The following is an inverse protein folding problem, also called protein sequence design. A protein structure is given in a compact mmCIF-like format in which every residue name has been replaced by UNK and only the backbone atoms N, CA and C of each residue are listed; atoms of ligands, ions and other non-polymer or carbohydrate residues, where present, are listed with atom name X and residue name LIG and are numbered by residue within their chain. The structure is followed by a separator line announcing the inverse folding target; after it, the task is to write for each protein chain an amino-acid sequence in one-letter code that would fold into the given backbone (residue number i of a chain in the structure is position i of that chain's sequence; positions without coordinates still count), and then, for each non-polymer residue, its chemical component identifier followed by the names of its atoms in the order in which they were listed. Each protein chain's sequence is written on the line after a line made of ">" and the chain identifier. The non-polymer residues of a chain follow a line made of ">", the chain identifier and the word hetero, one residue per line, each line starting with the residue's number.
data_IF_094330867039
#
_entry.id   IF_094330867039
#
_cell.length_a   1.000
_cell.length_b   1.000
_cell.length_c   1.000
_cell.angle_alpha   90.00
_cell.angle_beta   90.00
_cell.angle_gamma   90.00
#
_symmetry.space_group_name_H-M   'P 1'
#
loop_
_entity.id
_entity.type
_entity.pdbx_description
1 polymer ?
#
# COMPACT_ATOMS: atom_id res chain seq x y z
N UNK A 1 -24.23 5.27 -9.05
CA UNK A 1 -24.78 4.17 -8.14
C UNK A 1 -24.56 5.08 -6.21
N UNK A 2 -25.36 5.48 -5.56
CA UNK A 2 -24.69 5.66 -3.79
C UNK A 2 -23.43 5.04 -3.52
N UNK A 3 -22.81 5.75 -2.75
CA UNK A 3 -21.84 4.73 -2.05
C UNK A 3 -21.89 4.54 -0.84
N UNK A 4 -21.92 2.87 -0.67
CA UNK A 4 -22.79 1.85 -0.17
C UNK A 4 -22.01 1.94 1.29
N UNK A 5 -23.06 1.97 2.51
CA UNK A 5 -22.43 1.72 3.78
C UNK A 5 -21.86 1.06 4.27
N UNK A 6 -21.19 0.32 4.87
CA UNK A 6 -21.27 -1.18 6.03
C UNK A 6 -20.62 -0.52 7.71
N UNK A 7 -21.18 -1.35 8.44
CA UNK A 7 -20.99 -1.45 9.85
C UNK A 7 -19.71 -2.17 9.83
N UNK A 8 -18.84 -2.15 10.32
CA UNK A 8 -17.82 -3.04 10.51
C UNK A 8 -17.19 -3.32 11.98
N UNK A 9 -16.74 -4.30 12.32
CA UNK A 9 -16.23 -4.56 13.60
C UNK A 9 -14.75 -5.01 13.60
N UNK A 10 -14.00 -4.25 14.52
CA UNK A 10 -12.46 -4.63 14.45
C UNK A 10 -12.15 -6.08 14.78
N UNK A 11 -11.63 -6.81 13.87
CA UNK A 11 -11.40 -8.05 14.60
C UNK A 11 -9.32 -8.40 15.17
N UNK A 12 -8.91 -7.42 14.35
CA UNK A 12 -7.21 -7.21 15.05
C UNK A 12 -6.83 -6.09 14.89
N UNK A 13 -5.23 -5.80 15.89
CA UNK A 13 -5.07 -4.16 15.32
C UNK A 13 -3.37 -4.81 15.84
N UNK A 14 -2.97 -5.09 15.09
CA UNK A 14 -1.86 -5.77 14.91
C UNK A 14 -0.11 -4.83 14.86
N UNK A 15 0.48 -4.45 15.61
CA UNK A 15 1.67 -3.45 15.44
C UNK A 15 2.39 -4.45 14.59
N UNK A 16 3.02 -3.64 13.62
CA UNK A 16 3.41 -4.10 12.42
C UNK A 16 5.06 -3.53 12.44
N UNK A 17 5.18 -2.10 12.78
CA UNK A 17 6.52 -1.43 12.73
C UNK A 17 6.60 -1.09 14.09
N UNK A 18 7.18 0.01 14.60
CA UNK A 18 7.03 0.93 16.24
C UNK A 18 6.32 2.32 15.28
N UNK A 19 5.87 2.78 14.28
CA UNK A 19 4.97 2.72 14.08
C UNK A 19 3.37 2.94 13.20
N UNK A 20 3.66 1.61 12.58
CA UNK A 20 2.86 0.76 12.01
C UNK A 20 1.86 -0.10 12.80
N UNK A 21 0.57 0.16 12.68
CA UNK A 21 -0.12 -1.45 12.90
C UNK A 21 -0.98 -1.38 11.41
N UNK A 22 -1.67 -2.66 11.70
CA UNK A 22 -2.42 -3.52 10.63
C UNK A 22 -3.81 -3.33 11.48
N UNK A 23 -5.06 -3.28 10.87
CA UNK A 23 -6.48 -2.82 11.43
C UNK A 23 -7.17 -3.87 10.30
N UNK A 24 -7.41 -4.90 10.99
CA UNK A 24 -8.45 -5.82 10.25
C UNK A 24 -10.14 -5.57 10.64
N UNK A 25 -10.78 -5.13 9.86
CA UNK A 25 -12.08 -5.20 9.74
C UNK A 25 -13.12 -5.62 9.16
N UNK A 26 -13.56 -6.71 10.34
CA UNK A 26 -14.87 -7.40 9.30
C UNK A 26 -16.30 -6.88 9.71
N UNK A 27 -17.29 -7.03 8.26
CA UNK A 27 -18.43 -6.72 7.89
C UNK A 27 -19.15 -7.26 8.62
N UNK A 28 -20.33 -6.61 9.52
CA UNK A 28 -21.08 -6.96 10.04
C UNK A 28 -22.02 -7.41 8.95
N UNK A 29 -22.58 -9.06 9.27
CA UNK A 29 -23.49 -9.65 8.40
C UNK A 29 -23.23 -9.94 6.97
N UNK A 30 -23.47 -10.82 6.29
CA UNK A 30 -23.25 -11.48 5.01
C UNK A 30 -23.60 -10.05 3.97
N UNK A 31 -22.61 -9.53 3.94
CA UNK A 31 -22.29 -8.70 2.54
C UNK A 31 -21.43 -8.20 1.55
N UNK A 32 -22.09 -8.18 0.65
CA UNK A 32 -21.17 -8.64 -1.00
C UNK A 32 -20.57 -7.01 -0.55
N UNK A 33 -19.47 -7.58 -0.80
CA UNK A 33 -17.92 -6.74 -1.08
C UNK A 33 -16.83 -7.08 -1.51
N UNK A 34 -16.92 -6.65 -3.11
CA UNK A 34 -16.23 -7.06 -3.68
C UNK A 34 -15.29 -5.63 -4.19
N UNK A 35 -13.60 -5.31 -4.66
CA UNK A 35 -13.05 -4.73 -4.83
C UNK A 35 -11.97 -4.98 -5.76
N UNK A 36 -11.47 -4.42 -5.95
CA UNK A 36 -9.94 -4.11 -7.18
C UNK A 36 -8.76 -3.90 -6.48
N UNK A 37 -8.00 -5.05 -6.49
CA UNK A 37 -6.72 -4.74 -5.92
C UNK A 37 -5.92 -2.90 -6.03
N UNK A 38 -5.81 -2.56 -4.40
CA UNK A 38 -5.09 -0.89 -4.86
C UNK A 38 -6.53 0.05 -4.29
N UNK A 39 -8.06 -0.52 -4.39
CA UNK A 39 -8.80 0.60 -4.09
C UNK A 39 -8.86 1.60 -2.30
N UNK A 40 -9.47 2.19 -2.09
CA UNK A 40 -9.72 2.33 -0.62
C UNK A 40 -11.23 1.93 -0.28
N UNK A 41 -11.27 2.40 0.91
CA UNK A 41 -12.51 3.08 1.88
C UNK A 41 -12.27 4.01 2.81
N UNK A 42 -13.63 5.02 2.78
CA UNK A 42 -13.69 5.96 3.89
C UNK A 42 -14.57 5.60 5.48
N UNK A 43 -13.49 5.92 5.93
CA UNK A 43 -13.80 5.63 7.39
C UNK A 43 -14.29 6.62 7.43
N UNK A 44 -15.59 6.31 8.41
CA UNK A 44 -16.46 7.59 9.17
C UNK A 44 -16.53 7.85 10.37
N UNK A 45 -15.88 9.07 10.40
CA UNK A 45 -16.23 10.44 11.93
C UNK A 45 -16.42 11.36 12.24
N UNK A 46 -16.50 11.79 13.03
CA UNK A 46 -17.02 13.32 13.17
C UNK A 46 -16.03 14.31 14.26
N UNK A 47 -15.53 14.93 13.51
CA UNK A 47 -15.05 16.21 13.49
C UNK A 47 -15.37 17.43 13.81
N UNK A 48 -15.42 18.04 14.86
CA UNK A 48 -16.30 19.23 15.61
C UNK A 48 -17.84 19.09 15.32
N UNK A 49 -18.05 18.24 16.03
CA UNK A 49 -19.84 17.61 15.31
C UNK A 49 -20.15 17.83 13.92
N UNK A 50 -19.13 17.28 12.99
CA UNK A 50 -19.50 17.55 12.00
C UNK A 50 -18.99 16.09 11.06
N UNK A 51 -19.75 15.33 10.25
CA UNK A 51 -18.98 14.31 9.51
C UNK A 51 -18.02 14.54 8.96
N UNK A 52 -16.93 13.60 9.06
CA UNK A 52 -15.42 13.91 8.72
C UNK A 52 -14.98 12.57 8.08
N UNK A 53 -15.04 12.36 6.54
CA UNK A 53 -14.41 11.13 6.21
C UNK A 53 -13.04 11.35 5.69
N UNK A 54 -11.82 10.06 6.30
CA UNK A 54 -11.07 10.07 5.44
C UNK A 54 -10.62 8.61 4.96
N UNK A 55 -9.82 8.61 3.84
CA UNK A 55 -9.66 7.62 2.60
C UNK A 55 -8.65 6.91 3.23
N UNK A 56 -8.46 5.34 3.38
CA UNK A 56 -7.85 4.58 3.75
C UNK A 56 -7.54 3.04 2.53
N UNK A 57 -6.35 3.14 1.97
CA UNK A 57 -6.20 2.03 0.96
C UNK A 57 -6.54 0.56 1.73
N UNK A 58 -7.41 -0.34 0.68
CA UNK A 58 -7.61 -1.68 1.10
C UNK A 58 -6.27 -2.43 0.56
N UNK A 59 -5.20 -3.08 2.04
CA UNK A 59 -4.17 -3.21 1.70
C UNK A 59 -4.25 -5.03 1.88
N UNK A 60 -5.74 -5.61 2.16
CA UNK A 60 -6.12 -6.84 2.01
C UNK A 60 -6.30 -7.20 0.19
N UNK A 61 -5.71 -8.49 0.05
CA UNK A 61 -5.77 -9.20 -1.63
C UNK A 61 -7.67 -9.07 -1.40
N UNK A 62 -8.31 -8.70 -2.78
CA UNK A 62 -9.56 -8.97 -3.03
C UNK A 62 -10.42 -10.29 -2.88
N UNK A 63 -9.32 -11.54 -2.57
CA UNK A 63 -9.89 -12.88 -2.55
C UNK A 63 -10.07 -13.08 -0.75
N UNK A 64 -9.50 -12.12 -0.32
CA UNK A 64 -10.02 -12.34 1.11
C UNK A 64 -11.51 -11.27 1.92
N UNK A 65 -12.11 -12.58 2.06
CA UNK A 65 -13.45 -12.34 2.11
C UNK A 65 -13.93 -11.67 3.60
N UNK A 66 -13.27 -12.34 4.74
CA UNK A 66 -13.19 -13.03 5.85
C UNK A 66 -13.08 -10.97 6.45
N UNK A 67 -12.16 -10.34 6.29
CA UNK A 67 -11.50 -8.70 6.77
C UNK A 67 -11.24 -8.10 5.83
N UNK A 68 -11.47 -6.40 6.08
CA UNK A 68 -10.65 -5.70 5.02
C UNK A 68 -9.44 -5.53 5.81
N UNK A 69 -8.30 -5.46 5.53
CA UNK A 69 -6.97 -4.66 6.43
C UNK A 69 -6.49 -3.24 6.04
N UNK A 70 -6.35 -2.65 6.57
CA UNK A 70 -5.51 -1.29 6.60
C UNK A 70 -4.30 -1.56 7.15
N UNK A 71 -3.41 -0.62 6.56
CA UNK A 71 -2.05 -0.09 7.32
C UNK A 71 -2.20 1.33 7.33
N UNK A 72 -1.43 1.24 9.03
CA UNK A 72 -2.42 3.23 9.55
C UNK A 72 -1.02 3.08 10.51
N UNK A 73 -0.50 4.25 9.66
CA UNK A 73 0.71 5.04 10.42
C UNK A 73 0.06 5.62 11.16
N UNK A 74 0.97 5.54 12.55
CA UNK A 74 0.19 6.48 14.02
C UNK A 74 1.26 7.71 13.80
N UNK A 75 0.67 8.87 13.68
CA UNK A 75 0.80 10.57 13.40
C UNK A 75 0.53 10.87 15.01
N UNK A 76 1.54 11.56 15.66
CA UNK A 76 1.10 12.25 16.74
C UNK A 76 0.63 13.12 16.71
N UNK A 77 -0.50 13.20 17.32
CA UNK A 77 -1.59 14.33 17.68
C UNK A 77 -2.40 14.00 16.49
N UNK A 78 -2.40 12.74 15.88
CA UNK A 78 -3.35 12.92 14.57
C UNK A 78 -4.48 12.54 14.93
N UNK A 79 -5.70 13.20 14.72
CA UNK A 79 -7.30 12.80 15.19
C UNK A 79 -7.52 10.97 14.64
N UNK A 80 -7.22 11.13 13.02
CA UNK A 80 -7.91 9.49 12.68
C UNK A 80 -6.44 8.69 12.45
N UNK A 81 -5.07 8.97 12.73
CA UNK A 81 -4.36 7.77 12.66
C UNK A 81 -4.56 7.45 14.46
N UNK A 82 -4.53 8.14 15.26
CA UNK A 82 -4.62 8.05 16.85
C UNK A 82 -5.93 7.21 17.09
N UNK A 83 -7.35 7.57 16.37
CA UNK A 83 -8.56 6.91 16.30
C UNK A 83 -8.39 5.60 16.00
N UNK A 84 -7.52 5.36 14.79
CA UNK A 84 -7.69 4.14 13.81
C UNK A 84 -6.74 2.99 14.95
N UNK A 85 -5.45 3.54 15.45
CA UNK A 85 -4.34 2.57 16.48
C UNK A 85 -5.12 2.48 17.23
N UNK A 86 -5.77 3.47 18.31
CA UNK A 86 -6.10 2.97 19.55
C UNK A 86 -7.23 1.59 19.75
N UNK A 87 -8.04 1.73 18.47
CA UNK A 87 -8.81 0.64 18.89
C UNK A 87 -8.86 -0.79 18.83
N UNK A 88 -9.38 -1.30 19.88
CA UNK A 88 -9.51 -2.30 19.81
C UNK A 88 -10.31 -3.67 19.48
N UNK A 89 -10.03 -5.29 19.36
CA UNK A 89 -11.05 -5.95 19.11
C UNK A 89 -12.58 -5.87 19.27
N UNK A 90 -13.50 -6.10 18.85
CA UNK A 90 -14.72 -6.07 19.26
C UNK A 90 -15.76 -4.23 19.15
N UNK A 91 -14.48 -2.87 18.65
CA UNK A 91 -15.06 -2.22 18.32
C UNK A 91 -15.41 -2.10 16.98
N UNK A 92 -16.27 -0.88 17.08
CA UNK A 92 -17.08 -0.94 15.59
C UNK A 92 -16.55 0.37 14.66
N UNK A 93 -16.61 0.36 13.32
CA UNK A 93 -16.40 1.55 12.57
C UNK A 93 -17.15 1.44 11.44
N UNK A 94 -17.88 2.92 11.33
CA UNK A 94 -18.37 2.47 10.05
C UNK A 94 -17.72 3.36 8.75
N UNK A 95 -17.64 2.16 7.45
CA UNK A 95 -16.40 2.50 6.75
C UNK A 95 -18.09 2.56 4.90
N UNK A 96 -17.58 3.03 4.14
CA UNK A 96 -17.98 3.23 2.51
C UNK A 96 -17.19 2.82 1.63
N UNK A 97 -17.71 2.06 0.18
CA UNK A 97 -16.58 1.47 -0.65
C UNK A 97 -17.05 0.51 -1.23
N UNK A 98 -16.36 -0.13 -1.87
CA UNK A 98 -14.67 0.43 -2.58
C UNK A 98 -14.61 1.57 -2.95
N UNK A 99 -13.51 2.77 -3.50
CA UNK A 99 -13.69 3.87 -4.39
C UNK A 99 -12.13 3.76 -4.66
N UNK A 100 -11.76 4.35 -5.97
CA UNK A 100 -10.41 4.40 -6.03
C UNK A 100 -10.59 3.68 -8.01
N UNK A 101 -9.04 4.46 -8.75
CA UNK A 101 -9.17 4.00 -9.41
C UNK A 101 -7.54 3.51 -9.79
N UNK A 102 -6.68 3.62 -8.34
CA UNK A 102 -5.30 3.44 -8.69
C UNK A 102 -5.45 1.67 -8.54
N UNK A 103 -5.59 1.04 -9.53
CA UNK A 103 -6.11 -0.32 -9.13
C UNK A 103 -4.88 -1.36 -10.33
N UNK A 104 -4.65 -2.27 -9.85
CA UNK A 104 -3.93 -3.41 -10.55
C UNK A 104 -4.63 -3.37 -12.04
N UNK A 105 -4.03 -3.60 -12.79
CA UNK A 105 -4.25 -3.56 -14.47
C UNK A 105 -4.05 -5.05 -14.73
N UNK A 106 -5.60 -5.79 -14.71
CA UNK A 106 -5.47 -7.17 -15.30
C UNK A 106 -6.10 -7.36 -16.61
N UNK A 107 -5.46 -8.84 -17.50
CA UNK A 107 -4.48 -9.09 -17.40
C UNK A 107 -3.24 -8.71 -17.39
N UNK A 108 -2.37 -9.15 -16.68
CA UNK A 108 -0.63 -8.22 -16.19
C UNK A 108 -0.07 -8.76 -17.63
N UNK A 109 -0.20 -7.84 -18.11
CA UNK A 109 1.02 -8.36 -19.94
C UNK A 109 2.62 -7.85 -19.77
N UNK A 110 2.88 -6.70 -19.25
CA UNK A 110 4.09 -6.47 -18.67
C UNK A 110 4.83 -6.60 -17.49
N UNK A 111 6.28 -6.44 -17.31
CA UNK A 111 7.00 -6.37 -16.20
C UNK A 111 6.65 -5.23 -15.05
N UNK A 112 6.12 -5.44 -14.18
CA UNK A 112 5.25 -4.68 -12.88
C UNK A 112 6.61 -4.36 -11.88
N UNK A 113 6.57 -2.48 -12.10
CA UNK A 113 7.54 -2.15 -10.85
C UNK A 113 6.85 -1.07 -10.04
N UNK A 114 6.91 -1.60 -8.44
CA UNK A 114 6.29 -1.09 -7.23
C UNK A 114 7.00 0.33 -6.85
N UNK A 115 6.46 1.95 -6.17
CA UNK A 115 7.16 2.05 -5.92
C UNK A 115 6.49 2.59 -4.68
N UNK A 116 6.66 2.09 -3.54
CA UNK A 116 6.82 2.75 -2.13
C UNK A 116 7.42 3.37 -1.32
N UNK A 117 6.49 4.54 -0.63
CA UNK A 117 7.66 4.99 0.44
C UNK A 117 6.11 4.80 2.10
N UNK A 118 7.23 4.25 3.01
CA UNK A 118 5.90 3.75 4.62
C UNK A 118 4.85 3.68 3.85
N UNK A 119 3.67 4.13 4.77
CA UNK A 119 2.27 3.94 4.60
C UNK A 119 2.09 3.67 3.42
N UNK A 120 2.65 4.09 2.20
CA UNK A 120 2.12 4.00 0.96
C UNK A 120 2.05 2.69 0.33
N UNK A 121 2.41 1.54 0.95
CA UNK A 121 3.05 0.37 0.78
C UNK A 121 1.26 -0.16 0.44
N UNK A 122 0.36 0.42 1.54
CA UNK A 122 -1.03 -0.25 1.19
C UNK A 122 -1.50 -0.53 0.36
N UNK A 123 -2.07 0.28 -0.76
CA UNK A 123 -2.75 -0.23 -2.08
C UNK A 123 -1.70 -1.13 -2.50
N UNK A 124 0.06 -1.13 -2.96
CA UNK A 124 0.54 -1.85 -3.61
C UNK A 124 0.45 -2.91 -3.12
N UNK A 125 0.23 -3.31 -1.91
CA UNK A 125 0.69 -4.35 -0.34
C UNK A 125 -1.00 -5.48 -1.02
N UNK A 126 -1.95 -4.84 -1.54
CA UNK A 126 -2.70 -5.48 -2.00
C UNK A 126 -2.60 -6.13 -3.35
N UNK A 127 -2.61 -4.74 -4.27
CA UNK A 127 -1.81 -5.20 -5.88
C UNK A 127 -1.01 -6.89 -5.85
N UNK A 128 0.08 -6.48 -4.49
CA UNK A 128 1.71 -7.78 -4.89
C UNK A 128 0.88 -8.62 -4.57
N UNK A 129 -0.02 -9.11 -3.38
CA UNK A 129 -0.77 -10.05 -2.72
C UNK A 129 -1.78 -10.73 -4.21
N UNK A 130 -2.52 -9.86 -5.09
CA UNK A 130 -3.33 -10.56 -5.90
C UNK A 130 -2.57 -10.96 -6.87
N UNK A 131 -1.68 -10.34 -7.45
CA UNK A 131 -0.49 -10.66 -8.48
C UNK A 131 0.31 -12.07 -7.82
N UNK A 132 0.52 -12.46 -6.54
CA UNK A 132 0.99 -13.30 -6.31
C UNK A 132 0.02 -14.81 -6.36
N UNK A 133 -1.40 -14.19 -5.80
CA UNK A 133 -2.61 -15.23 -5.94
C UNK A 133 -3.02 -16.19 -7.31
N UNK A 134 -2.83 -15.27 -8.40
CA UNK A 134 -2.68 -15.12 -9.65
C UNK A 134 -2.06 -15.90 -10.46
N UNK A 135 -0.80 -15.50 -9.94
CA UNK A 135 0.68 -16.13 -10.82
C UNK A 135 0.58 -14.75 -11.61
N UNK A 136 2.16 -15.09 -12.41
CA UNK A 136 2.73 -14.35 -13.34
C UNK A 136 3.75 -14.82 -13.55
N UNK A 137 4.02 -14.54 -15.36
CA UNK A 137 5.30 -14.63 -15.80
C UNK A 137 6.45 -13.99 -15.59
N UNK A 138 5.52 -12.53 -15.86
CA UNK A 138 6.02 -11.18 -15.94
C UNK A 138 7.55 -11.18 -14.67
N UNK A 139 8.43 -10.08 -14.67
CA UNK A 139 8.74 -9.33 -13.53
C UNK A 139 8.31 -8.81 -13.12
N UNK A 140 8.76 -8.88 -11.25
CA UNK A 140 7.62 -8.08 -10.11
C UNK A 140 8.88 -7.47 -9.60
N UNK A 141 9.50 -6.10 -9.58
CA UNK A 141 10.02 -4.96 -8.67
C UNK A 141 9.34 -4.68 -8.01
N UNK A 142 9.64 -4.24 -6.41
CA UNK A 142 9.53 -3.92 -5.20
C UNK A 142 10.45 -3.12 -4.99
N UNK A 143 10.39 -1.44 -4.94
CA UNK A 143 11.40 -0.86 -4.60
C UNK A 143 10.69 -0.07 -3.54
N UNK A 144 11.08 -0.06 -1.59
CA UNK A 144 10.52 0.67 -0.76
C UNK A 144 11.40 1.45 0.19
N UNK A 145 10.75 2.56 0.01
CA UNK A 145 11.74 3.51 0.98
C UNK A 145 10.74 3.84 2.46
N UNK A 146 11.62 3.21 3.37
CA UNK A 146 11.96 3.79 4.68
C UNK A 146 12.38 4.45 5.50
N UNK A 147 11.95 5.03 6.98
CA UNK A 147 13.41 5.30 7.40
C UNK A 147 14.48 4.17 7.96
N UNK A 148 14.28 3.75 9.03
CA UNK A 148 14.88 2.32 9.43
C UNK A 148 14.43 1.26 9.03
N UNK A 149 15.53 0.16 9.56
CA UNK A 149 15.26 -1.40 8.72
C UNK A 149 14.25 -2.03 9.80
N UNK A 150 13.45 -1.33 11.19
CA UNK A 150 12.07 -2.00 11.81
C UNK A 150 10.88 -1.23 11.28
N UNK A 151 10.91 0.28 10.38
CA UNK A 151 9.96 0.36 9.82
C UNK A 151 9.70 -0.01 8.23
N UNK A 152 10.41 -1.26 8.11
CA UNK A 152 9.88 -1.80 6.73
C UNK A 152 8.73 -2.63 7.20
N UNK A 153 7.33 -2.25 7.12
CA UNK A 153 6.30 -2.97 7.47
C UNK A 153 6.39 -4.35 5.69
N UNK A 154 6.00 -5.35 6.80
CA UNK A 154 6.08 -6.41 6.13
C UNK A 154 7.42 -7.39 5.43
N UNK A 155 8.27 -6.99 6.40
CA UNK A 155 9.76 -7.06 6.10
C UNK A 155 9.42 -8.88 5.27
N UNK A 156 9.45 -9.41 6.57
CA UNK A 156 9.76 -11.12 6.67
C UNK A 156 8.92 -11.32 5.83
N UNK A 157 7.60 -11.31 5.49
CA UNK A 157 7.16 -11.95 4.45
C UNK A 157 7.50 -11.53 2.93
N UNK A 158 7.66 -10.04 2.59
CA UNK A 158 8.34 -9.87 1.40
C UNK A 158 9.66 -10.60 1.37
N UNK A 159 10.44 -10.73 2.14
CA UNK A 159 12.10 -11.57 1.85
C UNK A 159 11.33 -13.37 2.28
N UNK A 160 10.71 -13.78 2.70
CA UNK A 160 9.68 -14.93 2.19
C UNK A 160 9.16 -14.74 0.84
N UNK A 161 8.47 -13.93 0.22
CA UNK A 161 7.97 -13.98 -1.22
C UNK A 161 9.50 -13.82 -2.09
N UNK A 162 10.71 -13.36 -2.07
CA UNK A 162 11.64 -13.18 -2.46
C UNK A 162 12.64 -14.32 -3.08
N UNK A 163 12.65 -15.20 -1.46
CA UNK A 163 13.06 -17.09 -1.77
C UNK A 163 12.25 -17.93 -2.35
N UNK A 164 10.81 -17.30 -2.45
CA UNK A 164 9.39 -17.91 -3.08
C UNK A 164 9.77 -18.22 -4.72
N UNK A 165 9.89 -16.68 -5.03
CA UNK A 165 9.36 -16.49 -6.45
C UNK A 165 10.44 -15.89 -7.23
N UNK A 166 10.79 -16.33 -8.21
CA UNK A 166 12.23 -15.86 -8.83
C UNK A 166 12.24 -15.18 -9.60
N UNK A 167 11.04 -14.48 -9.95
CA UNK A 167 10.41 -13.19 -10.28
C UNK A 167 10.44 -12.29 -9.97
N UNK A 168 10.34 -11.91 -8.64
CA UNK A 168 10.57 -11.16 -7.25
C UNK A 168 12.00 -10.47 -7.27
N UNK A 169 11.77 -9.31 -7.06
CA UNK A 169 13.12 -8.65 -6.63
C UNK A 169 12.49 -7.62 -5.77
N UNK A 170 13.12 -7.47 -4.45
CA UNK A 170 12.76 -6.57 -3.72
C UNK A 170 13.91 -5.64 -3.60
N UNK A 171 13.73 -4.39 -3.27
CA UNK A 171 15.04 -3.34 -2.78
C UNK A 171 14.12 -2.17 -1.91
N UNK A 172 14.85 -2.67 -0.60
CA UNK A 172 14.38 -1.54 0.69
C UNK A 172 15.67 -0.72 0.47
N UNK A 173 14.97 0.66 0.68
CA UNK A 173 15.95 1.67 0.60
C UNK A 173 15.64 2.55 2.07
N UNK A 174 16.80 2.90 3.10
CA UNK A 174 16.54 3.39 3.72
C UNK A 174 17.27 4.59 4.19
N UNK A 175 16.55 5.77 4.36
CA UNK A 175 17.04 7.50 4.68
C UNK A 175 17.75 7.09 5.96
N UNK A 176 17.79 6.73 6.72
CA UNK A 176 18.41 6.49 8.66
C UNK A 176 18.49 5.57 8.78
N UNK A 177 19.70 4.82 7.80
CA UNK A 177 19.96 3.03 8.65
C UNK A 177 20.60 3.10 9.73
N UNK A 178 20.76 1.95 10.30
CA UNK A 178 21.94 1.70 10.90
C UNK A 178 22.98 1.06 10.13
N UNK A 179 24.25 1.25 11.33
CA UNK A 179 25.86 0.96 11.09
C UNK A 179 26.18 -0.57 9.88
N UNK A 180 24.92 -1.14 10.26
CA UNK A 180 24.97 -2.33 9.87
C UNK A 180 24.11 -2.33 8.79
N UNK A 181 23.10 -1.78 8.49
CA UNK A 181 22.70 -1.89 6.74
C UNK A 181 23.55 -1.90 5.59
N UNK A 182 23.45 -2.78 4.76
CA UNK A 182 23.97 -3.21 3.38
C UNK A 182 23.16 -2.68 2.13
N UNK A 183 22.02 -2.50 2.09
CA UNK A 183 21.16 -2.54 1.54
C UNK A 183 21.25 -1.12 0.84
N UNK A 184 20.24 -0.78 0.12
CA UNK A 184 20.15 0.93 -0.53
C UNK A 184 20.21 2.09 0.78
N UNK A 185 20.88 3.21 0.37
CA UNK A 185 20.79 4.62 1.41
C UNK A 185 19.95 5.90 0.49
N UNK A 186 19.24 6.37 1.00
CA UNK A 186 18.96 7.67 0.44
C UNK A 186 17.58 7.59 0.69
N UNK A 187 17.22 7.85 -0.92
CA UNK A 187 15.48 7.65 -0.75
C UNK A 187 15.44 6.96 -2.43
N UNK A 188 14.36 6.51 -2.66
CA UNK A 188 13.65 5.76 -3.73
C UNK A 188 13.73 6.30 -4.87
N UNK A 189 14.14 7.73 -5.11
CA UNK A 189 13.89 8.17 -6.82
C UNK A 189 15.14 8.12 -6.61
N UNK A 190 15.98 8.52 -5.83
CA UNK A 190 17.77 8.23 -6.41
C UNK A 190 18.28 7.40 -6.37
N UNK A 191 17.21 6.01 -6.32
CA UNK A 191 17.86 4.62 -6.34
C UNK A 191 17.17 3.97 -7.45
N UNK A 192 16.02 3.97 -7.56
CA UNK A 192 15.32 3.45 -8.47
C UNK A 192 15.95 3.11 -10.38
N UNK A 193 16.62 4.29 -10.58
CA UNK A 193 17.31 4.00 -12.27
C UNK A 193 18.78 2.41 -12.04
N UNK A 194 18.55 2.15 -10.77
CA UNK A 194 19.45 0.99 -11.06
C UNK A 194 19.29 0.24 -11.07
N UNK A 195 17.68 -0.30 -10.50
CA UNK A 195 17.01 -1.59 -10.73
C UNK A 195 15.82 -1.50 -11.53
N UNK A 196 15.42 -0.51 -12.79
CA UNK A 196 14.94 -0.12 -13.63
C UNK A 196 15.44 -0.05 -15.03
N UNK A 197 15.51 -1.33 -15.83
CA UNK A 197 15.78 -1.53 -17.14
C UNK A 197 14.90 -1.86 -17.94
N UNK A 198 14.67 -1.37 -19.53
CA UNK A 198 14.03 -1.08 -20.28
C UNK A 198 12.46 -0.35 -19.88
N UNK A 199 12.15 0.59 -19.31
CA UNK A 199 11.09 1.22 -18.86
C UNK A 199 9.86 1.05 -19.84
N UNK A 200 10.05 0.88 -21.37
CA UNK A 200 9.12 1.53 -22.09
C UNK A 200 8.33 -0.19 -22.62
N UNK A 201 8.85 -1.43 -21.77
CA UNK A 201 8.15 -2.43 -21.83
C UNK A 201 7.51 -2.58 -20.43
N UNK A 202 7.37 -1.46 -19.32
CA UNK A 202 6.98 -1.89 -17.92
C UNK A 202 6.15 -0.92 -17.55
N UNK A 203 4.96 -1.19 -16.45
CA UNK A 203 4.26 -0.85 -16.21
C UNK A 203 4.61 -0.08 -14.57
N UNK A 204 4.17 1.04 -14.03
CA UNK A 204 4.90 1.42 -12.85
C UNK A 204 3.88 1.68 -11.93
N UNK A 205 4.02 1.71 -10.68
CA UNK A 205 2.46 1.86 -9.80
C UNK A 205 3.80 2.60 -8.71
N UNK A 206 3.06 3.76 -8.28
CA UNK A 206 3.72 4.65 -7.20
C UNK A 206 2.92 5.23 -6.43
N UNK A 207 3.13 4.87 -4.91
CA UNK A 207 2.67 4.97 -3.60
C UNK A 207 3.05 5.57 -2.36
N UNK A 208 2.98 6.79 -1.86
CA UNK A 208 3.35 7.07 -0.83
C UNK A 208 3.08 9.07 -0.35
N UNK A 209 4.34 9.31 -0.08
CA UNK A 209 4.37 10.78 0.23
C UNK A 209 4.14 11.50 -0.52
N UNK A 210 3.43 12.86 -1.16
CA UNK A 210 3.00 13.84 -2.36
C UNK A 210 4.80 14.34 -2.39
N UNK A 211 5.67 14.34 -2.22
CA UNK A 211 6.97 15.46 -2.92
C UNK A 211 7.61 13.39 -3.47
N UNK A 212 7.70 12.58 -2.76
CA UNK A 212 8.34 10.99 -2.81
C UNK A 212 7.58 10.80 -4.39
N UNK A 213 6.74 10.67 -4.58
CA UNK A 213 5.57 10.91 -5.88
C UNK A 213 5.78 11.33 -6.80
N UNK A 214 5.54 12.75 -6.59
CA UNK A 214 5.92 13.82 -7.19
C UNK A 214 7.16 13.22 -8.21
N UNK A 215 8.43 13.43 -7.62
CA UNK A 215 10.02 13.04 -7.94
C UNK A 215 9.86 11.69 -8.51
N UNK A 216 9.38 10.96 -7.82
CA UNK A 216 9.60 10.01 -8.80
C UNK A 216 8.48 9.83 -10.37
N UNK A 217 7.61 10.63 -10.16
CA UNK A 217 6.87 11.11 -11.85
C UNK A 217 7.45 11.40 -12.61
N UNK A 218 8.64 12.37 -12.04
CA UNK A 218 8.96 13.14 -13.23
C UNK A 218 11.02 12.32 -13.84
N UNK A 219 10.87 11.74 -12.55
CA UNK A 219 11.75 10.59 -13.42
C UNK A 219 11.58 9.44 -14.24
N UNK A 220 10.12 9.40 -14.06
CA UNK A 220 9.37 8.00 -15.12
C UNK A 220 9.67 8.31 -16.59
N UNK A 221 9.31 9.75 -16.10
CA UNK A 221 8.60 10.47 -17.36
C UNK A 221 10.84 10.86 -18.41
N UNK A 222 11.39 10.78 -17.49
CA UNK A 222 12.76 10.90 -17.84
C UNK A 222 13.68 9.48 -18.37
N UNK A 223 12.91 8.76 -17.57
CA UNK A 223 13.55 7.53 -18.35
C UNK A 223 12.57 6.68 -19.40
N UNK A 224 11.73 7.33 -19.81
CA UNK A 224 11.25 6.92 -21.25
C UNK A 224 9.68 5.85 -20.92
N UNK A 225 9.46 6.07 -19.75
CA UNK A 225 7.65 5.12 -19.14
C UNK A 225 6.94 5.24 -20.36
N UNK A 226 5.98 4.75 -20.98
CA UNK A 226 5.10 4.95 -21.57
C UNK A 226 4.22 5.75 -20.56
N UNK A 227 3.65 6.92 -20.64
CA UNK A 227 2.69 7.65 -19.91
C UNK A 227 1.47 7.26 -19.63
N UNK A 228 0.83 6.38 -20.12
CA UNK A 228 -0.26 5.59 -20.33
C UNK A 228 -0.20 4.31 -19.60
N UNK A 229 1.33 4.12 -18.51
CA UNK A 229 1.51 3.07 -17.88
C UNK A 229 1.91 3.44 -16.96
N UNK A 230 1.99 5.02 -16.08
CA UNK A 230 2.42 5.04 -15.10
C UNK A 230 1.17 5.50 -14.16
N UNK A 231 0.84 4.83 -13.01
CA UNK A 231 0.05 4.84 -11.88
C UNK A 231 0.18 5.39 -10.84
N UNK A 232 -0.05 6.25 -10.12
CA UNK A 232 0.44 7.02 -8.98
C UNK A 232 -1.54 6.95 -8.20
N UNK A 233 -0.72 7.14 -6.68
CA UNK A 233 -1.25 7.61 -5.67
C UNK A 233 -0.54 8.40 -4.57
N UNK A 234 -0.99 9.91 -4.16
CA UNK A 234 -0.98 10.56 -3.34
C UNK A 234 -1.43 10.47 -1.43
N UNK A 235 -0.41 10.51 -0.85
CA UNK A 235 -1.37 10.83 0.67
C UNK A 235 -0.77 12.15 0.96
N UNK A 236 -1.69 12.82 1.95
CA UNK A 236 -1.62 13.94 2.29
C UNK A 236 -1.65 14.17 3.68
#
# INVERSE_FOLDING_TARGET
>A
MPLQRYLTTVSENIQKTPTVKALRLKFDGPVPFNFTAGQYMFIHLQKNNSPFLKPYSIASTPSQKDYTEFIIKHVENGYVSGFMTSRKPGDKIEVSGPIGRFVLREPILNDLVFVAAGSGLSSLWSMLQRVFETGTDKKITLIFGNRTEDEIIYREVIEEWVKKYPNFTFTPVLSQPSKEWKGEVGYVQEVMKKYIKDPQSKEIYICGLFKMVEDVRILTAQMGFDPNRIYFEKYV
#
